data_IF_087070627078
#
_entry.id   IF_087070627078
#
_cell.length_a   1.000
_cell.length_b   1.000
_cell.length_c   1.000
_cell.angle_alpha   90.00
_cell.angle_beta   90.00
_cell.angle_gamma   90.00
#
_symmetry.space_group_name_H-M   'P 1'
#
loop_
_entity.id
_entity.type
_entity.pdbx_description
1 polymer ?
#
# COMPACT_ATOMS: atom_id res chain seq x y z
N UNK A 1 7.00 4.68 -4.27
CA UNK A 1 5.67 5.37 -4.75
C UNK A 1 5.03 4.49 -4.71
N UNK A 2 4.50 3.65 -5.68
CA UNK A 2 2.98 2.81 -5.65
C UNK A 2 2.75 2.20 -4.50
N UNK A 3 4.07 1.68 -3.64
CA UNK A 3 3.24 1.43 -2.22
C UNK A 3 2.60 1.98 -1.31
N UNK A 4 2.95 3.05 -1.74
CA UNK A 4 2.45 4.32 -0.77
C UNK A 4 1.14 4.39 -0.58
N UNK A 5 1.08 4.36 -2.20
CA UNK A 5 -0.48 4.63 -2.70
C UNK A 5 -0.86 3.62 -2.31
N UNK A 6 -0.84 2.01 -2.49
CA UNK A 6 -1.26 1.34 -2.24
C UNK A 6 -1.60 0.78 -1.21
N UNK A 7 -0.99 1.10 -0.26
CA UNK A 7 -1.63 0.73 1.25
C UNK A 7 -2.88 1.10 1.91
N UNK A 8 -3.28 2.21 1.53
CA UNK A 8 -4.47 2.77 1.99
C UNK A 8 -5.23 2.32 1.37
N UNK A 9 -5.12 1.49 -0.09
CA UNK A 9 -6.29 1.15 -0.54
C UNK A 9 -6.54 -0.18 0.22
N UNK A 10 -5.87 -0.60 0.06
CA UNK A 10 -5.91 -2.65 0.60
C UNK A 10 -6.74 -1.79 2.12
N UNK A 11 -5.84 -1.15 3.05
CA UNK A 11 -6.43 -1.04 4.20
C UNK A 11 -7.93 -0.14 4.40
N UNK A 12 -8.65 0.16 3.38
CA UNK A 12 -9.80 0.72 3.34
C UNK A 12 -10.73 -0.11 3.81
N UNK A 13 -10.10 -1.65 3.48
CA UNK A 13 -11.34 -2.82 3.18
C UNK A 13 -11.65 -3.30 2.11
N UNK A 14 -12.16 -4.63 2.41
CA UNK A 14 -12.48 -5.75 1.07
C UNK A 14 -13.56 -5.16 0.77
N UNK A 15 -14.85 -4.83 0.62
CA UNK A 15 -16.14 -4.49 0.49
C UNK A 15 -16.22 -2.78 0.24
N UNK A 16 -14.91 -2.08 0.14
CA UNK A 16 -15.73 -0.44 0.53
C UNK A 16 -14.85 0.28 -0.44
N UNK A 17 -15.34 1.35 -0.98
CA UNK A 17 -14.37 2.00 -1.53
C UNK A 17 -13.79 2.99 -0.94
N UNK A 18 -12.71 3.49 -1.03
CA UNK A 18 -11.31 4.17 -0.45
C UNK A 18 -12.11 5.63 0.15
N UNK A 19 -11.50 6.02 1.71
CA UNK A 19 -11.53 7.01 1.96
C UNK A 19 -11.90 7.95 1.10
N UNK A 20 -10.41 7.95 -0.51
CA UNK A 20 -10.40 8.77 -1.04
C UNK A 20 -11.51 8.82 -2.07
N UNK A 21 -12.02 7.20 -2.41
CA UNK A 21 -12.70 7.36 -3.62
C UNK A 21 -14.27 8.30 -3.04
N UNK A 22 -14.53 7.81 -1.87
CA UNK A 22 -15.51 8.79 -1.13
C UNK A 22 -15.82 10.40 -0.88
N UNK A 23 -14.09 10.82 -0.88
CA UNK A 23 -14.27 11.87 -0.94
C UNK A 23 -13.84 12.94 -2.55
N UNK A 24 -13.88 12.16 -3.59
CA UNK A 24 -13.87 12.30 -5.33
C UNK A 24 -15.44 12.30 -5.57
N UNK A 25 -16.09 10.95 -5.04
CA UNK A 25 -17.59 10.94 -5.14
C UNK A 25 -18.33 12.42 -4.81
N UNK A 26 -17.96 13.25 -3.32
CA UNK A 26 -18.75 14.49 -2.49
C UNK A 26 -18.29 15.09 -3.51
N UNK A 27 -16.77 15.39 -3.94
CA UNK A 27 -16.95 16.70 -4.87
C UNK A 27 -17.69 16.58 -6.14
N UNK A 28 -17.76 15.40 -6.37
CA UNK A 28 -18.52 15.26 -8.11
C UNK A 28 -19.90 15.74 -7.61
N UNK A 29 -20.57 15.39 -6.52
CA UNK A 29 -21.91 15.57 -5.74
C UNK A 29 -22.12 17.11 -5.75
N UNK A 30 -21.27 17.81 -5.37
CA UNK A 30 -20.95 19.32 -4.62
C UNK A 30 -20.95 20.15 -5.60
N UNK A 31 -19.91 19.83 -6.49
CA UNK A 31 -19.15 20.72 -7.49
C UNK A 31 -17.81 21.12 -6.41
N UNK A 32 -17.51 20.58 -5.17
CA UNK A 32 -16.41 21.37 -4.53
C UNK A 32 -15.12 20.49 -4.72
N UNK A 33 -14.09 21.39 -4.25
CA UNK A 33 -12.77 20.66 -4.41
C UNK A 33 -12.43 20.31 -2.85
N UNK A 34 -11.41 19.14 -2.91
CA UNK A 34 -11.27 18.07 -1.47
C UNK A 34 -11.21 19.28 -0.43
N UNK A 35 -10.14 20.28 -0.74
CA UNK A 35 -9.85 21.31 -0.35
C UNK A 35 -11.03 22.16 0.50
N UNK A 36 -11.68 22.02 -0.38
CA UNK A 36 -13.49 23.31 0.42
C UNK A 36 -14.29 21.95 1.09
N UNK A 37 -13.88 20.98 1.37
CA UNK A 37 -14.92 19.82 2.03
C UNK A 37 -13.52 19.48 3.32
N UNK A 38 -12.62 19.87 3.54
CA UNK A 38 -11.81 20.29 4.18
C UNK A 38 -10.49 19.35 4.66
N UNK A 39 -10.07 18.52 3.34
CA UNK A 39 -9.39 17.52 2.79
C UNK A 39 -7.96 17.78 2.23
N UNK A 40 -7.54 18.90 2.52
CA UNK A 40 -6.47 19.36 1.23
C UNK A 40 -5.57 18.64 1.50
N UNK A 41 -4.99 17.27 2.04
CA UNK A 41 -4.32 16.08 1.47
C UNK A 41 -4.84 15.46 0.20
N UNK A 42 -5.87 15.22 -0.02
CA UNK A 42 -6.76 15.01 -1.12
C UNK A 42 -6.56 15.69 -2.57
N UNK A 43 -5.72 15.35 -3.42
CA UNK A 43 -5.53 16.03 -4.53
C UNK A 43 -6.59 15.39 -5.62
N UNK A 44 -7.24 16.26 -6.96
CA UNK A 44 -7.83 15.24 -7.90
C UNK A 44 -6.85 14.87 -8.81
N UNK A 45 -5.85 15.23 -8.73
CA UNK A 45 -4.53 15.06 -9.99
C UNK A 45 -4.45 13.88 -9.67
N UNK A 46 -4.43 13.38 -8.09
CA UNK A 46 -3.57 11.96 -7.60
C UNK A 46 -4.10 10.99 -8.16
N UNK A 47 -3.77 11.10 -9.59
CA UNK A 47 -3.95 9.12 -9.81
C UNK A 47 -3.09 8.19 -9.74
N UNK A 48 -2.85 6.93 -10.23
CA UNK A 48 -2.66 6.09 -9.61
C UNK A 48 -0.99 6.24 -10.59
N UNK A 49 -0.12 6.16 -9.01
CA UNK A 49 1.45 5.82 -9.73
C UNK A 49 2.03 4.74 -10.42
N UNK A 50 2.09 5.18 -11.75
CA UNK A 50 2.27 3.93 -12.51
C UNK A 50 3.85 3.58 -12.20
N UNK A 51 3.68 2.32 -11.78
CA UNK A 51 5.00 0.74 -12.21
C UNK A 51 5.70 1.22 -12.99
N UNK A 52 6.42 1.07 -13.31
CA UNK A 52 7.65 1.37 -14.42
C UNK A 52 7.67 -0.11 -14.82
N UNK A 53 7.38 0.01 -16.31
CA UNK A 53 7.16 -1.19 -17.20
C UNK A 53 8.73 -2.67 -16.58
N UNK A 54 9.46 -2.24 -16.24
CA UNK A 54 10.71 -2.97 -16.07
C UNK A 54 11.02 -3.21 -14.56
N UNK A 55 9.71 -2.94 -13.93
CA UNK A 55 9.85 -3.80 -12.23
C UNK A 55 8.27 -3.75 -12.41
N UNK A 56 7.66 -4.15 -13.22
CA UNK A 56 6.15 -4.42 -13.05
C UNK A 56 6.52 -5.66 -12.68
N UNK A 57 7.44 -7.06 -13.20
CA UNK A 57 7.53 -8.42 -12.47
C UNK A 57 8.05 -8.40 -11.26
N UNK A 58 8.74 -7.42 -10.62
CA UNK A 58 8.71 -7.40 -9.35
C UNK A 58 7.75 -6.83 -8.05
N UNK A 59 7.39 -5.40 -8.56
CA UNK A 59 5.44 -5.35 -7.84
C UNK A 59 4.53 -6.92 -8.33
N UNK A 60 4.70 -7.44 -9.17
CA UNK A 60 3.28 -8.78 -8.67
C UNK A 60 4.33 -9.50 -7.65
N UNK A 61 5.47 -10.08 -8.07
CA UNK A 61 6.53 -10.89 -6.83
C UNK A 61 5.83 -9.96 -5.48
N UNK A 62 6.09 -9.04 -5.68
CA UNK A 62 5.92 -8.27 -3.74
C UNK A 62 4.39 -8.65 -3.76
N UNK A 63 3.49 -8.48 -4.64
CA UNK A 63 2.23 -8.49 -4.35
C UNK A 63 1.99 -9.77 -3.42
N UNK A 64 2.39 -11.05 -4.34
CA UNK A 64 2.25 -12.94 -3.84
C UNK A 64 2.94 -12.74 -2.68
N UNK A 65 4.28 -11.82 -2.35
CA UNK A 65 4.67 -12.22 -0.62
C UNK A 65 4.22 -11.55 0.30
N UNK A 66 3.39 -10.42 0.14
CA UNK A 66 2.42 -10.17 0.82
C UNK A 66 1.06 -11.01 1.22
N UNK A 67 0.76 -11.79 0.37
CA UNK A 67 -0.24 -12.85 0.35
C UNK A 67 0.50 -14.05 1.55
N UNK A 68 1.53 -13.88 1.65
CA UNK A 68 2.00 -15.22 2.87
C UNK A 68 2.27 -13.87 4.11
N UNK A 69 2.32 -12.78 4.26
CA UNK A 69 2.82 -12.00 5.20
C UNK A 69 2.38 -13.12 6.12
N UNK A 70 3.46 -12.93 7.62
CA UNK A 70 2.91 -13.01 8.88
C UNK A 70 2.48 -11.49 9.86
N UNK A 71 1.87 -11.67 10.86
CA UNK A 71 1.12 -10.49 11.45
C UNK A 71 1.27 -11.19 12.91
N UNK A 72 2.20 -10.19 14.14
CA UNK A 72 2.29 -10.58 15.63
C UNK A 72 1.28 -9.88 16.13
N UNK A 73 -0.02 -9.48 16.02
CA UNK A 73 -0.77 -9.02 16.54
C UNK A 73 -1.16 -7.83 16.46
N UNK A 74 -0.43 -6.80 16.44
CA UNK A 74 0.12 -5.03 16.14
C UNK A 74 0.26 -5.33 14.91
N UNK A 75 -0.04 -6.19 13.71
CA UNK A 75 0.01 -5.37 12.07
C UNK A 75 0.98 -6.21 11.68
N UNK A 76 1.20 -6.26 10.36
CA UNK A 76 2.18 -6.62 9.59
C UNK A 76 3.36 -6.98 10.24
N UNK A 77 3.87 -8.05 10.13
CA UNK A 77 5.98 -8.41 9.97
C UNK A 77 6.06 -8.16 9.15
N UNK A 78 7.87 -7.69 8.88
CA UNK A 78 8.47 -7.73 7.81
C UNK A 78 8.68 -9.47 6.62
N UNK A 79 8.93 -8.90 5.63
CA UNK A 79 9.26 -10.20 5.11
C UNK A 79 10.73 -10.85 5.60
N UNK A 80 10.57 -12.01 6.07
CA UNK A 80 11.84 -12.74 6.28
C UNK A 80 12.85 -13.36 4.89
N UNK A 81 13.85 -13.55 5.15
CA UNK A 81 15.17 -13.89 4.79
C UNK A 81 14.35 -15.52 3.97
N UNK A 82 13.75 -16.03 4.85
CA UNK A 82 13.01 -17.40 5.17
C UNK A 82 11.65 -17.13 4.04
N UNK A 83 11.36 -16.31 4.30
CA UNK A 83 9.88 -16.18 3.56
C UNK A 83 9.87 -15.97 2.42
N UNK A 84 11.10 -15.17 1.70
CA UNK A 84 11.18 -14.98 0.11
C UNK A 84 12.22 -16.42 -0.26
N UNK A 85 13.14 -16.99 0.59
CA UNK A 85 13.62 -18.03 -0.33
C UNK A 85 12.55 -19.34 -0.66
N UNK A 86 11.71 -19.10 0.43
CA UNK A 86 10.49 -20.29 0.66
C UNK A 86 9.88 -20.03 -0.70
N UNK A 87 9.36 -18.66 -0.95
CA UNK A 87 8.62 -18.48 -1.64
C UNK A 87 9.18 -18.59 -3.01
N UNK A 88 10.39 -18.67 -3.53
CA UNK A 88 11.39 -18.35 -4.88
C UNK A 88 11.41 -19.81 -5.33
N UNK A 89 11.79 -20.44 -4.14
CA UNK A 89 11.93 -22.20 -4.20
C UNK A 89 10.20 -22.74 -4.95
N UNK A 90 9.54 -22.52 -4.36
CA UNK A 90 8.38 -23.18 -5.10
C UNK A 90 7.58 -23.00 -5.92
N UNK A 91 7.77 -21.06 -6.71
CA UNK A 91 7.50 -20.53 -7.45
C UNK A 91 8.71 -21.12 -8.30
N UNK A 92 9.07 -20.98 -8.49
CA UNK A 92 10.28 -21.58 -9.08
C UNK A 92 10.69 -20.25 -10.07
N UNK A 93 10.65 -19.01 -9.00
CA UNK A 93 11.00 -17.43 -9.35
C UNK A 93 12.94 -17.54 -9.19
N UNK A 94 13.79 -17.03 -10.23
CA UNK A 94 15.14 -16.93 -9.98
C UNK A 94 14.91 -15.68 -9.72
N UNK A 95 15.45 -15.38 -8.26
CA UNK A 95 15.78 -13.75 -7.87
C UNK A 95 17.12 -13.95 -7.80
N UNK A 96 17.52 -12.85 -8.80
CA UNK A 96 18.70 -11.99 -8.46
C UNK A 96 19.16 -11.24 -7.06
N UNK A 97 20.34 -11.37 -6.95
CA UNK A 97 20.32 -10.71 -4.84
C UNK A 97 20.22 -9.09 -5.28
N UNK A 98 20.50 -8.25 -6.38
CA UNK A 98 19.82 -7.12 -6.57
C UNK A 98 17.81 -7.35 -6.35
N UNK A 99 17.24 -7.95 -7.26
CA UNK A 99 15.86 -8.61 -6.96
C UNK A 99 15.42 -8.73 -5.71
N UNK A 100 16.03 -9.26 -4.85
CA UNK A 100 16.19 -9.37 -3.52
C UNK A 100 16.14 -8.01 -2.26
N UNK A 101 17.09 -7.63 -3.01
CA UNK A 101 17.35 -6.47 -2.13
C UNK A 101 15.90 -4.97 -2.43
N UNK A 102 15.73 -5.00 -3.83
CA UNK A 102 14.39 -4.27 -3.98
C UNK A 102 13.17 -5.02 -3.52
N UNK A 103 13.14 -5.86 -3.55
CA UNK A 103 11.73 -6.31 -2.55
C UNK A 103 11.98 -6.06 -1.47
N UNK A 104 13.01 -6.17 -0.78
CA UNK A 104 13.18 -5.66 0.96
C UNK A 104 12.89 -4.22 0.68
N UNK A 105 13.34 -3.26 -0.09
CA UNK A 105 13.08 -2.08 -0.03
C UNK A 105 11.59 -1.39 -0.18
N UNK A 106 10.90 -2.42 -0.89
CA UNK A 106 9.71 -1.85 -1.21
C UNK A 106 8.95 -2.83 0.04
N UNK A 107 9.02 -3.55 0.62
CA UNK A 107 8.64 -4.00 2.15
C UNK A 107 8.79 -2.89 3.14
N UNK A 108 10.04 -2.32 2.78
CA UNK A 108 10.47 -0.84 3.76
C UNK A 108 9.38 -0.03 3.89
N UNK A 109 9.26 0.66 2.28
CA UNK A 109 7.99 1.56 1.86
C UNK A 109 6.81 0.73 2.77
N UNK A 110 6.18 -0.69 2.71
CA UNK A 110 4.80 -1.03 2.78
C UNK A 110 4.71 -1.15 4.21
N UNK A 111 5.91 -1.19 5.06
CA UNK A 111 5.84 -1.46 6.52
C UNK A 111 5.42 0.35 6.89
N UNK A 112 6.37 1.38 6.30
CA UNK A 112 6.13 2.52 6.77
C UNK A 112 4.80 3.23 6.39
N UNK A 113 4.46 3.22 4.84
CA UNK A 113 2.99 3.66 4.81
C UNK A 113 1.90 2.84 5.76
N UNK A 114 2.09 1.50 5.98
CA UNK A 114 1.18 0.73 6.69
C UNK A 114 1.31 1.35 7.88
N UNK A 115 2.02 1.95 9.02
CA UNK A 115 2.28 2.84 10.15
C UNK A 115 1.94 4.01 10.07
N UNK A 116 2.17 4.59 9.31
CA UNK A 116 1.72 5.91 8.99
C UNK A 116 -0.11 5.81 8.44
N UNK A 117 -0.41 4.89 7.91
CA UNK A 117 -2.02 4.90 7.68
C UNK A 117 -2.53 4.33 9.09
N UNK A 118 -2.00 3.17 9.70
CA UNK A 118 -2.89 3.02 11.18
C UNK A 118 -2.68 4.61 12.27
N UNK A 119 -1.38 5.31 12.22
CA UNK A 119 -1.51 6.17 12.95
C UNK A 119 -2.47 7.34 12.49
N UNK A 120 -2.73 7.96 10.68
CA UNK A 120 -3.86 8.76 10.90
C UNK A 120 -5.11 7.90 11.27
N UNK A 121 -5.73 6.98 11.20
CA UNK A 121 -6.78 6.35 11.42
C UNK A 121 -7.27 6.53 12.92
N UNK A 122 -5.82 6.55 13.93
CA UNK A 122 -5.98 6.43 15.40
C UNK A 122 -6.47 7.89 15.49
N UNK A 123 -5.58 8.79 14.95
CA UNK A 123 -6.22 9.85 15.42
C UNK A 123 -7.91 10.66 14.81
N UNK A 124 -7.89 10.06 13.62
CA UNK A 124 -9.19 10.29 13.60
C UNK A 124 -10.30 9.45 14.64
N UNK A 125 -10.16 8.55 15.24
CA UNK A 125 -10.90 8.14 16.23
C UNK A 125 -10.93 8.61 16.99
N UNK A 126 -9.65 9.65 17.82
CA UNK A 126 -9.40 10.14 18.95
C UNK A 126 -10.20 11.09 19.11
N UNK A 127 -10.71 11.65 18.01
CA UNK A 127 -11.07 13.08 17.44
C UNK A 127 -12.90 12.64 17.26
N UNK A 128 -13.50 11.62 17.98
CA UNK A 128 -14.64 11.62 18.05
C UNK A 128 -15.64 11.55 19.68
#
# INVERSE_FOLDING_TARGET
EAVRVWVPQIMAGAGGASQRDHILEACRQTGKTPEELGYPDISLEDEEIPVPEDGLYLWFFFQELCGGRGNNGFGPTALSWSDMEAWARLTSAPLSPYEVLTLRSMDAAFLAAYANETERHNKNKGKQ
#
